data_IF_174036934801
#
_entry.id   IF_174036934801
#
_cell.length_a   1.000
_cell.length_b   1.000
_cell.length_c   1.000
_cell.angle_alpha   90.00
_cell.angle_beta   90.00
_cell.angle_gamma   90.00
#
_symmetry.space_group_name_H-M   'P 1'
#
loop_
_entity.id
_entity.type
_entity.pdbx_description
1 polymer ?
#
# COMPACT_ATOMS: atom_id res chain seq x y z
N UNK A 1 -20.32 -45.18 -1.02
CA UNK A 1 -19.53 -44.34 -0.94
C UNK A 1 -20.10 -42.95 -1.65
N UNK A 2 -20.00 -42.10 -0.64
CA UNK A 2 -20.56 -40.67 -0.72
C UNK A 2 -20.05 -39.50 0.38
N UNK A 3 -18.71 -39.99 0.95
CA UNK A 3 -18.16 -38.96 1.64
C UNK A 3 -17.35 -37.86 1.24
N UNK A 4 -16.80 -37.32 0.15
CA UNK A 4 -16.20 -36.30 -0.15
C UNK A 4 -17.14 -35.28 -1.33
N UNK A 5 -17.78 -35.11 -1.06
CA UNK A 5 -19.00 -33.76 -2.07
C UNK A 5 -18.68 -32.94 -1.54
N UNK A 6 -18.13 -32.54 0.28
CA UNK A 6 -17.87 -31.31 0.40
C UNK A 6 -16.43 -30.77 -0.01
N UNK A 7 -15.78 -31.82 0.11
CA UNK A 7 -13.76 -31.44 -0.57
C UNK A 7 -14.05 -31.06 -1.45
N UNK A 8 -14.85 -31.42 -2.79
CA UNK A 8 -14.90 -31.36 -4.09
C UNK A 8 -15.61 -30.08 -4.64
N UNK A 9 -16.49 -29.40 -3.24
CA UNK A 9 -16.61 -28.02 -3.41
C UNK A 9 -15.92 -27.57 -2.74
N UNK A 10 -15.00 -27.41 -1.88
CA UNK A 10 -14.17 -27.01 -0.95
C UNK A 10 -12.57 -26.62 -1.82
N UNK A 11 -12.43 -27.27 -3.42
CA UNK A 11 -11.41 -27.31 -3.91
C UNK A 11 -11.78 -26.27 -4.86
N UNK A 12 -13.24 -26.67 -5.53
CA UNK A 12 -13.60 -25.66 -6.57
C UNK A 12 -13.77 -24.40 -6.15
N UNK A 13 -14.33 -23.79 -4.92
CA UNK A 13 -14.30 -22.68 -4.75
C UNK A 13 -12.94 -21.81 -4.24
N UNK A 14 -11.72 -22.84 -4.57
CA UNK A 14 -11.01 -22.28 -4.00
C UNK A 14 -9.64 -22.15 -5.23
N UNK A 15 -10.32 -22.74 -6.08
CA UNK A 15 -9.79 -22.73 -7.85
C UNK A 15 -10.07 -21.56 -8.22
N UNK A 16 -11.32 -21.11 -7.41
CA UNK A 16 -11.97 -20.09 -8.56
C UNK A 16 -11.63 -18.45 -7.56
N UNK A 17 -11.31 -18.77 -6.18
CA UNK A 17 -10.69 -17.62 -6.02
C UNK A 17 -9.23 -17.31 -6.39
N UNK A 18 -8.70 -18.02 -6.99
CA UNK A 18 -7.55 -18.14 -7.20
C UNK A 18 -6.91 -17.23 -8.53
N UNK A 19 -8.07 -17.49 -9.49
CA UNK A 19 -8.30 -17.02 -10.78
C UNK A 19 -9.10 -15.94 -11.22
N UNK A 20 -9.18 -14.89 -10.23
CA UNK A 20 -9.70 -13.52 -9.78
C UNK A 20 -8.32 -12.68 -9.64
N UNK A 21 -7.45 -12.66 -10.31
CA UNK A 21 -6.21 -11.38 -10.14
C UNK A 21 -4.95 -11.40 -10.58
N UNK A 22 -5.33 -12.04 -11.85
CA UNK A 22 -3.78 -11.40 -13.24
C UNK A 22 -4.43 -10.25 -13.95
N UNK A 23 -3.53 -9.37 -12.92
CA UNK A 23 -3.36 -7.88 -14.08
C UNK A 23 -2.65 -8.31 -15.38
N UNK A 24 -3.85 -7.89 -16.39
CA UNK A 24 -2.91 -7.59 -17.66
C UNK A 24 -2.37 -6.71 -17.83
N UNK A 25 -0.86 -6.23 -17.44
CA UNK A 25 0.04 -5.56 -18.25
C UNK A 25 -0.19 -5.24 -19.65
N UNK A 26 -1.24 -4.36 -20.03
CA UNK A 26 -1.15 -3.45 -21.10
C UNK A 26 0.22 -2.96 -21.38
N UNK A 27 0.76 -3.46 -22.38
CA UNK A 27 2.03 -2.43 -22.59
C UNK A 27 1.46 -1.09 -23.40
N UNK A 28 1.59 0.09 -23.05
CA UNK A 28 1.46 1.45 -23.52
C UNK A 28 2.81 2.03 -23.70
N UNK A 29 3.32 2.08 -24.57
CA UNK A 29 4.96 2.52 -25.03
C UNK A 29 4.94 4.29 -25.10
N UNK A 30 5.81 4.47 -24.54
CA UNK A 30 6.49 5.71 -24.34
C UNK A 30 5.82 7.14 -25.56
N UNK A 31 5.50 7.81 -25.26
CA UNK A 31 6.23 9.16 -26.16
C UNK A 31 6.44 10.02 -24.29
N UNK A 32 7.69 10.86 -24.56
CA UNK A 32 7.98 11.64 -23.72
C UNK A 32 8.09 12.55 -24.74
N UNK A 33 7.61 13.91 -24.63
CA UNK A 33 8.23 15.27 -25.42
C UNK A 33 8.91 16.04 -23.95
N UNK A 34 10.86 15.94 -24.16
CA UNK A 34 11.06 17.07 -23.93
C UNK A 34 12.27 17.21 -24.68
N UNK A 35 12.33 18.43 -25.74
CA UNK A 35 13.93 18.49 -26.34
C UNK A 35 14.85 19.01 -25.68
N UNK A 36 15.87 18.61 -26.67
CA UNK A 36 17.28 19.47 -26.98
C UNK A 36 18.32 19.11 -25.61
N UNK A 37 19.14 18.64 -25.75
CA UNK A 37 20.36 18.34 -26.60
C UNK A 37 21.35 17.02 -27.45
N UNK A 38 21.77 17.41 -28.42
CA UNK A 38 22.17 17.62 -29.58
C UNK A 38 22.94 16.96 -30.62
N UNK A 39 22.10 16.44 -31.79
CA UNK A 39 22.30 15.83 -32.40
C UNK A 39 21.78 16.43 -33.78
N UNK A 40 22.05 17.42 -34.46
CA UNK A 40 21.13 18.40 -35.64
C UNK A 40 20.77 17.40 -36.89
N UNK A 41 20.29 16.54 -36.90
CA UNK A 41 19.94 16.22 -38.29
C UNK A 41 19.20 17.11 -38.73
N UNK A 42 19.32 18.17 -39.60
CA UNK A 42 17.67 19.07 -40.35
C UNK A 42 17.45 17.73 -41.17
N UNK A 43 16.32 17.73 -40.73
CA UNK A 43 15.44 17.14 -41.63
C UNK A 43 15.00 18.14 -42.36
N UNK A 44 14.79 18.56 -43.53
CA UNK A 44 14.22 19.49 -44.45
C UNK A 44 12.56 19.92 -44.11
N UNK A 45 12.57 20.80 -43.35
CA UNK A 45 10.62 21.34 -43.05
C UNK A 45 10.20 20.86 -44.73
N UNK A 46 9.19 19.79 -44.53
CA UNK A 46 8.69 19.85 -45.81
C UNK A 46 7.45 20.35 -45.68
N UNK A 47 7.62 22.10 -46.41
CA UNK A 47 6.30 22.54 -46.77
C UNK A 47 5.03 22.10 -47.42
N UNK A 48 5.10 21.01 -47.50
CA UNK A 48 3.62 20.40 -48.05
C UNK A 48 3.02 20.30 -46.53
N UNK A 49 1.27 20.59 -46.78
CA UNK A 49 0.40 20.23 -46.04
C UNK A 49 0.91 19.01 -45.23
N UNK A 50 0.43 18.88 -44.08
CA UNK A 50 0.51 17.35 -43.25
C UNK A 50 -0.86 16.50 -44.27
N UNK A 51 -0.41 15.36 -44.66
CA UNK A 51 -1.24 14.53 -44.61
C UNK A 51 -2.62 14.11 -43.86
N UNK A 52 -3.66 14.54 -44.26
CA UNK A 52 -4.87 14.14 -43.52
C UNK A 52 -4.53 13.20 -42.67
N UNK A 53 -4.61 13.10 -40.97
CA UNK A 53 -4.09 12.02 -39.89
C UNK A 53 -5.13 10.75 -40.74
N UNK A 54 -4.94 9.32 -40.77
CA UNK A 54 -5.94 8.56 -41.31
C UNK A 54 -6.90 8.76 -40.47
N UNK A 55 -8.58 8.69 -40.39
CA UNK A 55 -9.46 8.41 -40.46
C UNK A 55 -9.52 7.10 -40.27
N UNK A 56 -9.60 6.29 -39.41
CA UNK A 56 -10.22 5.19 -39.17
C UNK A 56 -11.63 4.82 -39.46
N UNK A 57 -11.87 5.12 -40.49
CA UNK A 57 -13.08 4.71 -41.06
C UNK A 57 -13.80 3.54 -40.85
N UNK A 58 -14.96 2.90 -40.09
CA UNK A 58 -15.40 1.66 -39.66
C UNK A 58 -14.38 1.04 -38.81
N UNK A 59 -13.89 1.63 -37.89
CA UNK A 59 -13.88 1.44 -36.11
C UNK A 59 -15.29 0.70 -35.51
N UNK A 60 -15.59 -0.77 -35.22
CA UNK A 60 -17.10 -1.18 -35.20
C UNK A 60 -16.79 -0.19 -33.76
N UNK A 61 -18.36 0.37 -33.68
CA UNK A 61 -18.70 0.69 -32.21
C UNK A 61 -18.78 -0.42 -31.48
N UNK A 62 -17.93 -1.31 -31.26
CA UNK A 62 -17.99 -2.89 -30.18
C UNK A 62 -18.45 -2.44 -28.64
N UNK A 63 -18.25 -1.43 -28.33
CA UNK A 63 -18.18 -1.06 -27.15
C UNK A 63 -19.25 -0.34 -26.58
N UNK A 64 -20.41 0.36 -27.18
CA UNK A 64 -21.29 1.01 -26.70
C UNK A 64 -22.76 0.47 -26.73
N UNK A 65 -22.34 -0.94 -26.13
CA UNK A 65 -23.28 -2.07 -25.95
C UNK A 65 -23.50 -1.75 -24.24
N UNK A 66 -24.74 -2.76 -24.03
CA UNK A 66 -24.82 -2.75 -22.56
C UNK A 66 -24.11 -3.71 -21.83
N UNK A 67 -23.41 -4.73 -22.29
CA UNK A 67 -22.23 -5.44 -21.71
C UNK A 67 -20.67 -4.35 -21.49
N UNK A 68 -20.74 -3.24 -21.55
CA UNK A 68 -19.78 -2.56 -21.18
C UNK A 68 -20.07 -1.15 -20.38
N UNK A 69 -21.21 -1.30 -20.14
CA UNK A 69 -22.05 -0.29 -18.58
C UNK A 69 -21.44 -0.19 -17.88
N UNK A 70 -20.46 0.67 -17.81
CA UNK A 70 -19.43 0.43 -16.40
C UNK A 70 -20.18 1.37 -14.81
N UNK A 71 -21.46 1.90 -15.53
CA UNK A 71 -22.24 2.50 -14.13
C UNK A 71 -22.78 1.27 -13.04
N UNK A 72 -22.04 1.13 -12.36
CA UNK A 72 -22.71 0.49 -10.86
C UNK A 72 -23.87 0.84 -10.70
N UNK A 73 -24.88 0.48 -10.92
CA UNK A 73 -26.09 0.18 -10.06
C UNK A 73 -26.36 -0.24 -9.12
N UNK A 74 -25.32 -1.07 -8.55
CA UNK A 74 -25.03 -1.73 -6.98
C UNK A 74 -25.34 -1.49 -5.98
N UNK A 75 -26.89 -1.27 -5.63
CA UNK A 75 -27.15 -0.95 -4.59
C UNK A 75 -26.63 -2.21 -3.27
N UNK A 76 -25.25 -3.21 -4.04
CA UNK A 76 -24.67 -4.16 -3.23
C UNK A 76 -24.08 -3.72 -1.57
N UNK A 77 -23.92 -2.96 -1.44
CA UNK A 77 -22.96 -2.24 -0.08
C UNK A 77 -24.59 -1.77 1.02
N UNK A 78 -25.79 -1.51 0.27
CA UNK A 78 -26.94 -1.45 0.81
C UNK A 78 -27.54 -2.51 1.44
N UNK A 79 -27.52 -3.28 0.49
CA UNK A 79 -28.22 -4.78 0.81
C UNK A 79 -27.12 -5.81 1.74
N UNK A 80 -26.13 -5.45 1.84
CA UNK A 80 -25.25 -6.41 2.52
C UNK A 80 -25.68 -5.45 4.08
N UNK A 81 -25.57 -4.54 4.62
CA UNK A 81 -25.52 -4.03 5.99
C UNK A 81 -26.63 -4.32 6.34
N UNK A 82 -27.63 -3.94 5.13
CA UNK A 82 -29.33 -4.04 5.56
C UNK A 82 -29.34 -5.84 6.25
N UNK A 83 -29.20 -6.64 5.24
CA UNK A 83 -29.33 -8.15 5.71
C UNK A 83 -28.12 -8.22 7.06
N UNK A 84 -27.25 -7.78 7.64
CA UNK A 84 -26.67 -7.58 8.52
C UNK A 84 -27.51 -7.08 9.74
N UNK A 85 -28.00 -5.95 9.47
CA UNK A 85 -28.33 -5.63 10.42
C UNK A 85 -30.11 -6.01 10.98
N UNK A 86 -30.50 -6.62 9.99
CA UNK A 86 -31.83 -7.62 10.05
C UNK A 86 -31.43 -8.90 11.03
N UNK A 87 -30.45 -9.46 10.85
CA UNK A 87 -30.11 -10.59 11.33
C UNK A 87 -29.55 -10.02 12.25
N UNK A 88 -29.09 -9.17 13.01
CA UNK A 88 -28.66 -9.16 14.05
C UNK A 88 -29.95 -8.32 15.44
N UNK A 89 -30.62 -7.51 14.66
CA UNK A 89 -31.68 -7.45 15.56
C UNK A 89 -32.75 -8.38 15.73
N UNK A 90 -32.96 -9.74 15.07
CA UNK A 90 -33.71 -11.06 14.69
C UNK A 90 -32.50 -11.78 16.19
N UNK A 91 -31.48 -11.73 16.31
CA UNK A 91 -31.06 -12.30 17.48
C UNK A 91 -30.84 -11.51 18.85
N UNK A 92 -31.13 -10.33 18.65
CA UNK A 92 -31.11 -9.58 20.20
C UNK A 92 -32.87 -9.66 20.54
N UNK A 93 -33.80 -9.79 19.56
CA UNK A 93 -35.41 -10.15 20.00
C UNK A 93 -35.39 -11.23 20.27
N UNK A 94 -34.86 -12.67 19.71
CA UNK A 94 -34.40 -13.94 20.51
C UNK A 94 -34.21 -14.25 21.80
N UNK A 95 -32.80 -13.15 22.02
CA UNK A 95 -32.65 -13.11 23.20
C UNK A 95 -33.33 -12.44 24.21
N UNK A 96 -33.96 -11.51 23.85
CA UNK A 96 -35.06 -10.32 24.48
C UNK A 96 -36.22 -11.73 24.68
N UNK A 97 -36.88 -12.34 23.97
CA UNK A 97 -37.77 -12.96 24.36
C UNK A 97 -37.58 -14.34 25.17
N UNK A 98 -36.22 -14.72 25.18
CA UNK A 98 -35.70 -15.90 26.01
C UNK A 98 -35.72 -15.38 27.66
N UNK A 99 -35.40 -13.99 27.77
CA UNK A 99 -35.00 -13.20 28.90
C UNK A 99 -36.64 -12.45 29.39
N UNK A 100 -37.22 -12.20 28.68
CA UNK A 100 -38.64 -11.72 29.00
C UNK A 100 -39.99 -12.46 29.01
N UNK A 101 -39.40 -13.98 28.69
CA UNK A 101 -40.06 -15.21 28.81
C UNK A 101 -42.16 -15.11 29.07
N UNK A 102 -42.74 -14.92 27.99
CA UNK A 102 -44.05 -15.07 28.13
C UNK A 102 -44.64 -16.22 29.35
N UNK A 103 -44.83 -15.61 30.12
CA UNK A 103 -45.26 -15.79 31.66
C UNK A 103 -43.75 -15.95 32.49
N UNK A 104 -43.66 -14.55 33.45
CA UNK A 104 -42.74 -14.24 34.41
C UNK A 104 -43.37 -14.58 35.55
N UNK A 105 -42.91 -15.93 36.22
CA UNK A 105 -43.18 -16.42 37.48
C UNK A 105 -42.05 -17.60 37.91
N UNK A 106 -41.16 -17.02 38.37
CA UNK A 106 -40.21 -18.02 39.59
C UNK A 106 -38.50 -17.75 39.48
N UNK A 107 -38.18 -16.76 40.12
CA UNK A 107 -36.62 -16.91 40.93
C UNK A 107 -35.66 -17.49 39.51
N UNK A 108 -35.38 -16.82 38.69
CA UNK A 108 -34.32 -16.85 37.41
C UNK A 108 -33.93 -15.76 37.02
N UNK A 109 -34.12 -14.65 37.13
CA UNK A 109 -34.15 -12.99 36.76
C UNK A 109 -32.47 -12.93 37.39
N UNK A 110 -32.29 -12.94 38.45
CA UNK A 110 -31.02 -12.30 38.93
C UNK A 110 -29.93 -13.41 38.42
N UNK A 111 -29.82 -14.05 39.00
CA UNK A 111 -28.85 -15.34 37.96
C UNK A 111 -28.82 -15.12 36.43
N UNK A 112 -30.06 -15.38 35.83
CA UNK A 112 -29.61 -14.78 34.44
C UNK A 112 -28.85 -13.94 34.16
N UNK A 113 -29.33 -12.72 35.14
CA UNK A 113 -28.36 -11.33 34.75
C UNK A 113 -27.11 -11.34 34.59
N UNK A 114 -26.96 -12.27 36.34
CA UNK A 114 -25.68 -12.76 36.78
C UNK A 114 -24.64 -13.01 35.11
N UNK A 115 -25.17 -14.21 34.90
CA UNK A 115 -24.67 -15.07 34.10
C UNK A 115 -24.07 -14.21 32.92
N UNK A 116 -25.76 -13.27 32.16
CA UNK A 116 -25.30 -12.85 30.97
C UNK A 116 -24.47 -11.62 31.44
N UNK A 117 -23.94 -10.85 32.48
CA UNK A 117 -22.94 -9.99 32.89
C UNK A 117 -21.60 -10.76 32.84
N UNK A 118 -21.40 -11.55 33.22
CA UNK A 118 -20.76 -12.76 33.63
C UNK A 118 -19.90 -12.95 31.75
N UNK A 119 -20.70 -13.85 31.19
CA UNK A 119 -20.35 -13.59 29.35
C UNK A 119 -20.17 -12.23 28.70
N UNK A 120 -20.92 -11.24 29.05
CA UNK A 120 -20.63 -9.80 28.27
C UNK A 120 -19.03 -9.60 28.93
N UNK A 121 -18.25 -9.79 30.07
CA UNK A 121 -17.67 -9.08 30.48
C UNK A 121 -16.42 -10.19 29.79
N UNK A 122 -16.59 -11.64 29.77
CA UNK A 122 -15.69 -12.52 28.74
C UNK A 122 -15.51 -12.14 27.59
N UNK A 123 -16.23 -11.91 26.78
CA UNK A 123 -16.74 -11.22 25.53
C UNK A 123 -16.31 -9.97 25.35
N UNK A 124 -16.05 -8.81 26.03
CA UNK A 124 -15.31 -7.83 26.75
C UNK A 124 -13.70 -8.16 26.90
N UNK A 125 -13.35 -8.91 27.95
CA UNK A 125 -11.74 -9.17 27.58
C UNK A 125 -11.37 -9.97 26.45
N UNK A 126 -11.44 -11.04 26.01
CA UNK A 126 -11.56 -11.31 24.23
C UNK A 126 -11.17 -10.04 23.56
N UNK A 127 -12.74 -9.54 23.11
CA UNK A 127 -11.97 -8.27 22.44
C UNK A 127 -11.73 -6.95 22.60
N UNK A 128 -11.19 -7.23 23.94
CA UNK A 128 -9.96 -6.09 24.53
C UNK A 128 -8.56 -6.65 24.37
N UNK A 129 -8.91 -7.95 24.97
CA UNK A 129 -7.41 -8.91 24.40
C UNK A 129 -6.77 -9.19 22.89
N UNK A 130 -8.27 -9.16 22.27
CA UNK A 130 -7.92 -9.08 20.65
C UNK A 130 -7.39 -7.71 20.32
N UNK A 131 -7.97 -6.81 20.75
CA UNK A 131 -7.73 -5.29 20.49
C UNK A 131 -6.34 -5.24 21.02
N UNK A 132 -5.54 -5.19 22.43
CA UNK A 132 -4.24 -5.20 22.68
C UNK A 132 -3.51 -5.84 21.75
N UNK A 133 -3.69 -7.32 21.42
CA UNK A 133 -2.96 -8.50 20.26
C UNK A 133 -3.06 -7.60 18.75
N UNK A 134 -4.10 -6.87 18.62
CA UNK A 134 -3.70 -6.35 17.23
C UNK A 134 -2.56 -5.05 17.26
N UNK A 135 -2.97 -4.08 18.31
CA UNK A 135 -1.75 -3.30 18.74
C UNK A 135 -0.44 -3.65 18.71
N UNK A 136 0.03 -4.60 18.48
CA UNK A 136 1.77 -5.47 18.51
C UNK A 136 1.65 -5.54 17.01
N UNK A 137 0.39 -5.83 15.77
CA UNK A 137 0.88 -5.99 14.28
C UNK A 137 -0.03 -6.11 13.57
N UNK A 138 -1.15 -5.44 13.26
CA UNK A 138 -2.03 -5.20 11.91
C UNK A 138 -2.89 -4.01 12.17
N UNK A 139 -2.35 -3.26 11.93
CA UNK A 139 -2.97 -2.14 10.95
C UNK A 139 -2.30 -1.85 9.57
N UNK A 140 -2.79 -2.65 8.48
CA UNK A 140 -2.36 -2.59 7.50
C UNK A 140 -3.24 -2.03 6.60
N UNK A 141 -3.25 -1.05 5.56
CA UNK A 141 -4.27 -0.02 4.53
C UNK A 141 -4.88 0.69 5.20
N UNK A 142 -4.73 2.06 6.03
CA UNK A 142 -5.23 3.14 5.20
C UNK A 142 -4.05 4.10 5.21
N UNK A 143 -3.55 4.67 3.90
CA UNK A 143 -2.58 5.53 4.11
C UNK A 143 -3.37 7.18 3.83
N UNK A 144 -3.31 7.44 5.06
CA UNK A 144 -3.21 9.13 5.14
C UNK A 144 -2.20 9.64 5.40
N UNK A 145 -1.35 10.41 4.23
CA UNK A 145 -0.61 11.13 4.45
C UNK A 145 -0.38 11.94 5.13
N UNK A 146 0.77 12.35 6.38
CA UNK A 146 1.11 13.35 7.83
C UNK A 146 0.36 13.08 8.46
N UNK A 147 1.49 12.66 9.25
CA UNK A 147 1.85 13.03 10.63
C UNK A 147 3.12 12.46 11.17
N UNK A 148 4.16 12.95 9.96
CA UNK A 148 5.45 13.20 10.98
C UNK A 148 5.61 14.82 11.48
N UNK A 149 5.47 15.21 12.27
CA UNK A 149 5.63 16.65 13.29
C UNK A 149 4.96 17.57 12.30
N UNK A 150 4.43 18.75 11.65
CA UNK A 150 4.51 19.44 10.61
C UNK A 150 5.42 19.63 9.90
N UNK A 151 6.11 18.52 8.98
CA UNK A 151 6.91 18.72 7.57
C UNK A 151 6.74 17.66 6.80
N UNK A 152 5.89 18.13 6.13
CA UNK A 152 5.56 17.37 4.70
C UNK A 152 6.99 16.69 3.63
N UNK A 153 7.04 15.40 2.91
CA UNK A 153 7.60 14.88 2.83
C UNK A 153 8.56 15.54 1.60
N UNK A 154 7.72 16.54 0.86
CA UNK A 154 7.88 17.25 -0.45
C UNK A 154 8.81 18.41 0.45
N UNK A 155 8.99 19.07 1.21
CA UNK A 155 9.64 19.67 2.17
C UNK A 155 10.46 19.30 2.43
N UNK A 156 11.04 17.93 3.00
CA UNK A 156 12.27 16.96 2.69
C UNK A 156 13.13 17.04 1.76
N UNK A 157 12.12 16.73 1.07
CA UNK A 157 13.16 16.82 -0.71
C UNK A 157 13.53 17.96 -1.46
N UNK A 158 12.53 18.95 -0.86
CA UNK A 158 13.53 20.28 -1.59
C UNK A 158 14.51 20.69 -0.39
N UNK A 159 14.73 20.39 0.67
CA UNK A 159 15.46 20.93 1.74
C UNK A 159 16.04 19.55 1.95
N UNK A 160 16.39 18.80 1.07
CA UNK A 160 16.72 17.63 1.31
C UNK A 160 18.59 18.02 2.31
N UNK A 161 19.42 19.01 1.91
CA UNK A 161 20.87 19.27 2.44
C UNK A 161 20.56 19.95 3.70
N UNK A 162 19.23 20.42 4.32
CA UNK A 162 19.32 20.90 5.51
C UNK A 162 18.27 20.12 6.75
N UNK A 163 18.07 19.23 6.36
CA UNK A 163 16.82 17.98 6.76
C UNK A 163 18.12 17.02 7.85
N UNK A 164 17.85 17.23 9.29
CA UNK A 164 18.01 16.32 10.12
C UNK A 164 17.14 14.95 10.36
N UNK A 165 17.76 14.14 9.18
CA UNK A 165 17.80 12.96 8.48
C UNK A 165 17.38 11.74 10.08
N UNK A 166 18.35 12.04 11.02
CA UNK A 166 18.31 11.42 12.12
C UNK A 166 17.40 11.70 13.55
N UNK A 167 16.74 12.93 13.51
CA UNK A 167 15.39 13.12 14.14
C UNK A 167 14.18 13.12 13.42
N UNK A 168 13.95 13.08 12.08
CA UNK A 168 12.86 12.33 11.34
C UNK A 168 13.35 10.80 11.58
N UNK A 169 13.85 10.44 11.12
CA UNK A 169 14.37 8.60 11.34
C UNK A 169 13.76 7.85 12.67
N UNK A 170 14.22 8.48 13.50
CA UNK A 170 14.00 8.07 15.31
C UNK A 170 12.73 8.14 15.20
N UNK A 171 11.81 9.77 14.98
CA UNK A 171 10.10 10.29 14.95
C UNK A 171 9.59 9.02 14.43
N UNK A 172 9.83 8.55 13.03
CA UNK A 172 9.56 7.15 12.09
C UNK A 172 9.40 5.59 13.23
N UNK A 173 10.64 5.58 13.65
CA UNK A 173 10.57 4.40 14.37
C UNK A 173 9.70 4.60 15.30
N UNK A 174 9.89 5.62 16.25
CA UNK A 174 9.33 5.77 17.41
C UNK A 174 7.44 5.21 17.18
N UNK A 175 6.86 5.55 15.62
CA UNK A 175 5.44 5.45 15.29
C UNK A 175 5.43 3.89 14.93
N UNK A 176 6.37 3.12 15.16
CA UNK A 176 6.56 2.10 14.38
C UNK A 176 6.65 2.24 12.68
N UNK A 177 6.58 3.14 12.27
CA UNK A 177 6.69 3.20 10.88
C UNK A 177 7.82 3.00 9.88
N UNK A 178 7.95 1.77 9.94
CA UNK A 178 8.92 1.17 9.09
C UNK A 178 9.11 1.75 7.48
N UNK A 179 8.01 1.67 6.92
CA UNK A 179 8.38 2.05 5.64
C UNK A 179 8.76 3.79 5.70
N UNK A 180 8.24 4.69 6.21
CA UNK A 180 8.41 5.60 6.14
C UNK A 180 9.87 5.85 6.76
N UNK A 181 10.44 5.65 7.62
CA UNK A 181 12.16 5.33 7.96
C UNK A 181 12.93 4.48 6.90
N UNK A 182 12.75 3.93 6.08
CA UNK A 182 13.25 3.57 5.11
C UNK A 182 13.00 4.29 3.80
N UNK A 183 12.16 5.08 3.92
CA UNK A 183 12.28 6.11 2.65
C UNK A 183 13.47 7.43 3.18
N UNK A 184 13.10 7.48 4.68
CA UNK A 184 14.24 8.56 5.04
C UNK A 184 15.89 8.40 5.29
N UNK A 185 16.05 6.59 5.42
CA UNK A 185 17.12 6.42 5.05
C UNK A 185 17.83 6.53 3.34
N UNK A 186 16.72 6.31 2.30
CA UNK A 186 17.04 6.52 0.90
C UNK A 186 17.49 7.59 0.93
N UNK A 187 16.07 8.81 1.26
CA UNK A 187 17.12 10.52 1.14
C UNK A 187 17.85 10.84 1.50
N UNK A 188 18.41 9.96 2.87
CA UNK A 188 19.85 10.45 3.48
C UNK A 188 20.97 9.90 2.66
N UNK A 189 20.84 8.69 2.09
CA UNK A 189 21.49 8.25 1.43
C UNK A 189 22.11 9.19 0.26
N UNK A 190 21.00 10.12 -0.52
CA UNK A 190 20.85 10.32 -1.75
C UNK A 190 21.69 11.96 -1.13
N UNK A 191 21.55 12.09 -0.12
CA UNK A 191 21.84 13.61 0.19
C UNK A 191 23.53 13.65 0.86
N UNK A 192 24.12 12.24 1.56
CA UNK A 192 25.59 11.92 1.46
C UNK A 192 26.08 11.74 -0.03
N UNK A 193 25.68 10.96 -1.07
CA UNK A 193 26.18 11.15 -2.11
C UNK A 193 26.54 12.19 -3.05
N UNK A 194 25.06 13.16 -2.70
CA UNK A 194 24.89 14.49 -3.24
C UNK A 194 26.10 15.50 -2.74
N UNK A 195 26.43 15.63 -1.27
CA UNK A 195 27.18 16.40 -0.55
C UNK A 195 28.90 16.35 -0.54
N UNK A 196 28.82 14.67 -1.02
CA UNK A 196 30.14 14.28 -1.81
C UNK A 196 30.33 14.44 -3.12
N UNK A 197 29.39 14.96 -4.01
CA UNK A 197 29.59 15.24 -5.48
C UNK A 197 29.33 14.24 -6.41
N UNK A 198 29.32 12.65 -5.59
CA UNK A 198 28.84 11.62 -6.59
C UNK A 198 27.81 11.62 -7.29
N UNK A 199 26.79 12.31 -6.94
CA UNK A 199 25.70 12.30 -7.90
C UNK A 199 25.26 14.07 -7.81
N UNK A 200 24.48 14.59 -8.50
CA UNK A 200 23.54 15.91 -8.22
C UNK A 200 21.71 15.89 -8.32
N UNK A 201 21.75 16.14 -7.15
CA UNK A 201 20.57 15.84 -6.69
C UNK A 201 19.29 16.67 -7.04
N UNK A 202 18.08 16.02 -7.60
CA UNK A 202 17.27 17.04 -8.41
C UNK A 202 15.57 15.86 -7.63
N UNK A 203 14.85 16.57 -6.88
CA UNK A 203 13.84 15.51 -7.08
C UNK A 203 12.99 15.29 -8.27
N UNK A 204 13.36 15.44 -9.81
CA UNK A 204 12.61 14.84 -11.01
C UNK A 204 13.35 13.77 -11.09
N UNK A 205 14.78 13.85 -10.63
CA UNK A 205 15.29 12.32 -10.67
C UNK A 205 15.17 10.95 -10.82
N UNK A 206 15.08 9.99 -11.66
CA UNK A 206 14.96 8.32 -11.00
C UNK A 206 15.94 7.94 -10.43
N UNK A 207 15.89 7.02 -9.82
CA UNK A 207 16.85 6.17 -8.77
C UNK A 207 18.16 5.51 -10.03
N UNK A 208 17.42 5.14 -11.28
CA UNK A 208 18.40 4.85 -12.30
C UNK A 208 18.90 6.44 -13.03
N UNK A 209 18.67 7.31 -12.66
CA UNK A 209 19.37 8.53 -13.06
C UNK A 209 20.76 8.53 -12.58
N UNK A 210 20.52 8.51 -11.08
CA UNK A 210 21.60 8.60 -9.91
C UNK A 210 22.51 7.21 -10.21
N UNK A 211 22.34 6.00 -10.34
CA UNK A 211 22.61 5.02 -10.29
C UNK A 211 23.65 5.16 -11.66
N UNK A 212 23.46 6.52 -12.62
CA UNK A 212 24.49 6.72 -13.65
C UNK A 212 25.64 7.85 -13.22
N UNK A 213 25.40 8.32 -12.55
CA UNK A 213 25.93 9.34 -12.31
C UNK A 213 27.71 8.69 -11.06
N UNK A 214 27.09 7.29 -10.37
CA UNK A 214 27.79 7.17 -9.43
C UNK A 214 28.96 6.31 -10.64
N UNK A 215 30.40 7.04 -10.34
CA UNK A 215 31.12 6.03 -11.15
C UNK A 215 32.37 5.33 -10.43
N UNK A 216 32.38 5.15 -9.12
CA UNK A 216 32.65 3.79 -8.19
C UNK A 216 31.83 2.71 -8.58
N UNK A 217 32.51 1.73 -9.21
CA UNK A 217 31.37 0.46 -9.60
C UNK A 217 31.49 -0.37 -8.29
N UNK A 218 32.21 -0.42 -7.16
CA UNK A 218 31.89 -0.62 -5.66
C UNK A 218 30.54 -0.53 -4.85
N UNK A 219 30.98 0.93 -5.15
CA UNK A 219 29.65 2.30 -4.39
C UNK A 219 28.49 1.81 -5.41
N UNK A 220 28.37 1.84 -6.36
CA UNK A 220 27.08 2.01 -7.72
C UNK A 220 26.36 0.71 -7.35
N UNK A 221 27.11 -0.53 -7.05
CA UNK A 221 26.69 -1.55 -6.91
C UNK A 221 25.61 -2.01 -5.75
N UNK A 222 26.62 -1.54 -4.57
CA UNK A 222 25.79 -1.24 -3.24
C UNK A 222 24.70 -0.31 -3.39
N UNK A 223 24.78 0.67 -4.36
CA UNK A 223 23.63 2.21 -4.11
C UNK A 223 22.47 1.12 -5.23
N UNK A 224 22.92 0.10 -5.98
CA UNK A 224 21.73 -0.50 -7.02
C UNK A 224 21.08 -1.30 -5.58
N UNK A 225 21.64 -2.09 -4.95
CA UNK A 225 20.90 -2.63 -4.05
C UNK A 225 20.25 -2.22 -2.97
N UNK A 226 20.53 -0.99 -2.45
CA UNK A 226 19.66 -0.35 -1.27
C UNK A 226 18.44 0.29 -2.69
N UNK A 227 18.96 1.02 -3.86
CA UNK A 227 17.80 1.63 -4.36
C UNK A 227 16.86 1.16 -4.69
N UNK A 228 17.12 -0.44 -5.03
CA UNK A 228 16.15 -2.23 -5.42
C UNK A 228 15.18 -2.32 -3.67
N UNK A 229 16.00 -2.20 -2.94
CA UNK A 229 15.34 -2.32 -1.59
C UNK A 229 14.22 -1.28 -1.07
N UNK A 230 14.60 -0.33 -1.47
CA UNK A 230 13.81 1.08 -1.67
C UNK A 230 12.59 1.12 -2.43
N UNK A 231 12.46 0.52 -3.70
CA UNK A 231 11.93 0.31 -4.67
C UNK A 231 11.05 -0.52 -3.92
N UNK A 232 11.11 -1.44 -3.71
CA UNK A 232 10.35 -2.58 -3.29
C UNK A 232 9.61 -2.27 -2.07
N UNK A 233 10.04 -1.65 -1.00
CA UNK A 233 9.23 -1.18 0.45
C UNK A 233 8.58 -0.26 -0.14
N UNK A 234 8.84 0.57 -0.68
CA UNK A 234 8.24 2.26 -0.60
C UNK A 234 7.06 1.73 -2.15
N UNK A 235 7.57 1.80 -3.54
CA UNK A 235 6.96 1.50 -4.18
C UNK A 235 5.96 0.49 -4.06
N UNK A 236 6.61 -0.63 -3.92
CA UNK A 236 5.92 -1.96 -4.17
C UNK A 236 5.00 -2.19 -2.67
N UNK A 237 4.70 -1.64 -1.59
CA UNK A 237 4.12 -1.26 -0.94
C UNK A 237 4.41 -2.75 0.13
N UNK A 238 5.36 -3.47 0.18
CA UNK A 238 5.90 -4.78 0.48
C UNK A 238 6.04 -4.36 2.22
N UNK A 239 5.40 -5.26 2.44
CA UNK A 239 5.96 -5.45 4.16
C UNK A 239 6.67 -6.20 4.39
N UNK A 240 7.55 -5.78 5.48
CA UNK A 240 8.66 -6.23 5.96
C UNK A 240 8.84 -6.31 7.27
N UNK A 241 9.04 -7.69 7.62
CA UNK A 241 8.92 -8.66 9.44
C UNK A 241 9.97 -7.54 10.12
N UNK A 242 9.93 -7.16 11.57
CA UNK A 242 11.12 -6.74 11.87
C UNK A 242 12.59 -7.13 11.79
N UNK A 243 12.93 -8.35 11.75
CA UNK A 243 14.22 -8.67 11.29
C UNK A 243 14.84 -7.61 9.87
N UNK A 244 13.73 -8.30 9.10
CA UNK A 244 14.15 -7.44 7.87
C UNK A 244 14.33 -5.83 7.86
N UNK A 245 13.75 -5.61 8.51
CA UNK A 245 13.86 -3.81 8.66
C UNK A 245 15.07 -3.56 9.48
N UNK A 246 15.33 -4.15 10.53
CA UNK A 246 16.78 -4.65 10.98
C UNK A 246 17.99 -4.64 10.29
N UNK A 247 17.85 -5.25 9.42
CA UNK A 247 18.85 -5.55 8.87
C UNK A 247 18.92 -4.51 7.40
N UNK A 248 17.72 -4.42 7.21
CA UNK A 248 17.95 -2.83 5.39
C UNK A 248 18.11 -1.72 6.46
N UNK A 249 18.29 -1.44 7.82
CA UNK A 249 18.67 -0.07 8.57
C UNK A 249 20.14 -0.42 8.42
N UNK A 250 20.57 -1.49 8.58
CA UNK A 250 21.81 -1.56 9.15
C UNK A 250 22.81 -1.44 7.53
N UNK A 251 22.14 -1.59 6.42
CA UNK A 251 22.81 -2.27 5.26
C UNK A 251 22.52 0.07 4.86
N UNK A 252 21.49 0.37 4.85
CA UNK A 252 21.84 1.89 4.72
C UNK A 252 22.79 2.71 5.84
N UNK A 253 22.74 2.41 6.93
CA UNK A 253 23.65 2.85 7.99
C UNK A 253 24.97 2.47 7.75
N UNK A 254 25.51 1.46 7.54
CA UNK A 254 26.51 1.08 7.06
C UNK A 254 27.24 2.09 5.40
N UNK A 255 26.27 1.92 4.74
CA UNK A 255 26.49 2.56 3.38
C UNK A 255 26.82 4.34 3.64
N UNK A 256 25.94 4.52 4.46
CA UNK A 256 26.10 6.61 5.19
C UNK A 256 27.23 6.49 6.04
N UNK A 257 27.93 5.20 6.57
CA UNK A 257 28.61 5.49 7.44
C UNK A 257 30.10 5.46 6.91
N UNK A 258 30.00 4.37 5.32
CA UNK A 258 31.45 4.85 4.81
C UNK A 258 31.35 5.62 4.17
N UNK A 259 30.37 6.19 3.53
CA UNK A 259 30.90 7.68 2.86
C UNK A 259 30.92 8.40 3.78
N UNK A 260 30.46 8.84 4.62
CA UNK A 260 31.34 9.63 5.76
C UNK A 260 32.02 9.70 6.09
N UNK A 261 33.44 8.28 6.35
CA UNK A 261 34.24 8.17 6.75
C UNK A 261 35.49 8.47 5.22
N UNK A 262 35.39 8.84 4.31
CA UNK A 262 36.15 8.94 3.24
C UNK A 262 36.19 10.44 2.95
#
# INVERSE_FOLDING_TARGET
MWKNKWKIIAYGGLLYFLSIGVPLYAQADSLVLRGKDSLTYQIPISRERPESLRSFQGVPHSYDSSAFDYSETSGRNEAFLSGMWKAFIKLITRILEFIYGKGANGMGMREILRMLGAILFLVSLFFFGRWILKNKGRWLTDRSSEKLSNISMEEVEKHLHQTDFSVLIQNAEKQNDTRQSIRLYYLWLLKVLSDKKQIEWEPKKTNSDYEREIKDPVQKERFVYLSKLYNYIWYGEFLISDAQYQEAKADYQNYINTQKAK
#
